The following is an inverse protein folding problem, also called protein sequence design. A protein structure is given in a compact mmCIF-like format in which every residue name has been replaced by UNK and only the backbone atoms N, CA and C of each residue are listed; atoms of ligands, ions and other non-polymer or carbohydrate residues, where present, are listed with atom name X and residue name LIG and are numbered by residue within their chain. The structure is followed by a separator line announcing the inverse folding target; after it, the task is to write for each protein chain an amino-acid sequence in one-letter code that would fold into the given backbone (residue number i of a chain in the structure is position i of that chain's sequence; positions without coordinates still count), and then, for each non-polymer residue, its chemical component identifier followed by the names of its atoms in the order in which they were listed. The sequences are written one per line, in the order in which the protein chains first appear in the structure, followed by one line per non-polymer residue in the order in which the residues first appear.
data_IF_261338841555
#
_entry.id   IF_261338841555
#
_cell.length_a   1.000
_cell.length_b   1.000
_cell.length_c   1.000
_cell.angle_alpha   90.00
_cell.angle_beta   90.00
_cell.angle_gamma   90.00
#
_symmetry.space_group_name_H-M   'P 1'
#
loop_
_entity.id
_entity.type
_entity.pdbx_description
1 polymer ?
#
# COMPACT_ATOMS: atom_id res chain seq x y z
N UNK A 1 -8.51 12.07 15.00
CA UNK A 1 -8.78 12.06 13.83
C UNK A 1 -8.48 13.28 13.14
N UNK A 2 -9.12 14.47 12.98
CA UNK A 2 -8.90 15.80 12.31
C UNK A 2 -7.26 16.55 12.47
N UNK A 3 -6.85 16.12 13.97
CA UNK A 3 -5.31 16.56 13.89
C UNK A 3 -4.70 15.40 13.11
N UNK A 4 -4.41 13.98 13.27
CA UNK A 4 -3.86 13.52 12.66
C UNK A 4 -3.67 13.74 10.92
N UNK A 5 -5.36 13.54 10.18
CA UNK A 5 -5.17 14.34 9.02
C UNK A 5 -4.31 15.33 8.72
N UNK A 6 -4.54 16.84 9.56
CA UNK A 6 -3.43 17.71 9.34
C UNK A 6 -2.58 17.52 9.18
N UNK A 7 -1.56 16.94 10.38
CA UNK A 7 -0.21 16.53 10.76
C UNK A 7 0.09 15.70 9.62
N UNK A 8 -0.52 15.35 8.94
CA UNK A 8 0.22 14.27 7.96
C UNK A 8 -0.14 15.44 6.61
N UNK A 9 -0.91 15.97 6.32
CA UNK A 9 -0.99 16.85 5.30
C UNK A 9 0.18 18.30 5.40
N UNK A 10 0.43 18.36 6.70
CA UNK A 10 1.77 19.23 6.94
C UNK A 10 3.19 18.66 7.18
N UNK A 11 3.15 17.26 6.44
CA UNK A 11 4.78 16.85 6.33
C UNK A 11 5.29 16.01 8.01
N UNK A 12 4.45 15.92 8.75
CA UNK A 12 4.74 15.80 10.24
C UNK A 12 4.99 14.09 10.40
N UNK A 13 5.67 13.81 10.30
CA UNK A 13 6.43 12.11 10.06
C UNK A 13 6.29 11.74 11.38
N UNK A 14 5.59 12.06 12.59
CA UNK A 14 5.35 10.80 13.24
C UNK A 14 4.24 11.30 14.07
N UNK A 15 3.62 10.07 14.69
CA UNK A 15 2.13 10.68 16.15
C UNK A 15 2.71 11.66 17.09
N UNK A 16 4.12 11.59 17.20
CA UNK A 16 5.05 12.10 18.52
C UNK A 16 5.03 13.59 17.66
N UNK A 17 5.59 13.84 16.80
CA UNK A 17 5.45 14.98 16.29
C UNK A 17 4.07 16.14 16.03
N UNK A 18 3.35 15.21 15.52
CA UNK A 18 1.62 15.88 15.41
C UNK A 18 1.15 16.25 16.81
N UNK A 19 1.31 15.26 17.46
CA UNK A 19 1.14 15.47 18.79
C UNK A 19 1.46 16.67 19.91
N UNK A 20 2.72 16.77 19.47
CA UNK A 20 3.66 17.74 19.95
C UNK A 20 3.54 19.56 19.22
N UNK A 21 3.33 19.16 17.73
CA UNK A 21 3.21 20.75 17.30
C UNK A 21 1.35 21.21 17.73
N UNK A 22 0.39 20.40 17.62
CA UNK A 22 -0.56 20.66 18.07
C UNK A 22 -0.77 21.62 19.24
N UNK A 23 -0.24 20.44 19.99
CA UNK A 23 -0.35 20.81 22.04
C UNK A 23 0.55 22.04 21.91
N UNK A 24 1.45 22.58 21.59
CA UNK A 24 2.20 23.90 21.31
C UNK A 24 1.48 24.80 20.79
N UNK A 25 0.47 24.69 19.61
CA UNK A 25 0.59 25.77 18.73
C UNK A 25 -1.50 25.80 19.18
N UNK A 26 -1.96 25.00 19.09
CA UNK A 26 -3.57 24.90 19.01
C UNK A 26 -3.97 24.55 20.27
N UNK A 27 -3.30 24.56 21.35
CA UNK A 27 -3.99 23.44 22.71
C UNK A 27 -5.73 24.45 23.06
N UNK A 28 -6.12 25.38 22.74
CA UNK A 28 -6.94 26.34 23.02
C UNK A 28 -8.12 25.54 21.91
N UNK A 29 -7.57 25.27 20.92
CA UNK A 29 -8.79 24.32 20.01
C UNK A 29 -8.97 23.30 20.15
N UNK A 30 -8.26 22.24 20.89
CA UNK A 30 -7.67 21.19 21.66
C UNK A 30 -7.69 20.82 22.68
N UNK A 31 -8.46 21.78 24.10
CA UNK A 31 -8.56 21.97 24.97
C UNK A 31 -8.30 20.13 26.15
N UNK A 32 -8.85 19.39 25.09
CA UNK A 32 -9.33 17.59 25.18
C UNK A 32 -7.99 16.51 25.11
N UNK A 33 -6.71 17.39 24.23
CA UNK A 33 -5.85 16.57 24.16
C UNK A 33 -4.77 16.44 25.26
N UNK A 34 -4.73 15.46 26.02
CA UNK A 34 -4.40 14.59 27.03
C UNK A 34 -2.36 14.32 26.50
N UNK A 35 -2.19 13.77 26.93
CA UNK A 35 -0.85 12.95 27.04
C UNK A 35 -0.97 12.11 26.10
N UNK A 36 0.45 12.47 25.18
CA UNK A 36 1.07 11.42 24.11
C UNK A 36 0.39 9.96 24.43
N UNK A 37 0.24 9.11 24.98
CA UNK A 37 0.14 8.13 25.28
C UNK A 37 -1.30 7.67 24.83
N UNK A 38 -2.39 8.90 25.38
CA UNK A 38 -3.96 9.04 25.43
C UNK A 38 -3.58 9.13 23.73
N UNK A 39 -3.19 10.10 23.10
CA UNK A 39 -3.53 10.61 21.46
C UNK A 39 -2.87 9.23 20.86
N UNK A 40 -2.22 8.33 21.24
CA UNK A 40 -1.59 7.39 20.14
C UNK A 40 -2.94 6.28 20.40
N UNK A 41 -3.33 6.04 21.55
CA UNK A 41 -4.61 5.00 21.93
C UNK A 41 -5.61 5.52 21.33
N UNK A 42 -5.83 6.69 21.36
CA UNK A 42 -7.18 7.23 20.43
C UNK A 42 -6.77 6.93 18.80
N UNK A 43 -5.50 7.51 18.46
CA UNK A 43 -5.71 7.15 17.09
C UNK A 43 -5.89 5.97 16.88
N UNK A 44 -5.27 5.22 17.56
CA UNK A 44 -5.32 3.94 17.35
C UNK A 44 -6.37 3.13 17.56
N UNK A 45 -7.41 3.78 18.06
CA UNK A 45 -8.94 3.46 18.13
C UNK A 45 -9.49 4.11 16.91
N UNK A 46 -9.62 4.69 16.25
CA UNK A 46 -10.03 5.56 15.18
C UNK A 46 -9.33 4.24 13.47
N UNK A 47 -9.35 3.46 13.56
CA UNK A 47 -9.06 2.57 12.75
C UNK A 47 -10.15 2.03 11.65
N UNK A 48 -11.61 1.23 12.90
CA UNK A 48 -12.51 1.45 12.01
C UNK A 48 -13.52 2.61 10.96
N UNK A 49 -12.94 3.55 11.94
CA UNK A 49 -13.39 5.51 10.92
C UNK A 49 -12.92 5.80 10.04
N UNK A 50 -11.39 5.26 10.03
CA UNK A 50 -10.69 5.25 8.76
C UNK A 50 -10.90 4.45 7.73
N UNK A 51 -11.01 3.27 7.82
CA UNK A 51 -12.00 2.25 6.80
C UNK A 51 -13.58 3.05 6.29
N UNK A 52 -14.44 3.05 7.37
CA UNK A 52 -15.19 3.84 6.76
C UNK A 52 -15.15 5.39 5.98
N UNK A 53 -14.22 6.12 5.68
CA UNK A 53 -13.90 6.82 5.06
C UNK A 53 -13.06 6.73 4.03
N UNK A 54 -12.15 5.63 4.18
CA UNK A 54 -11.79 5.29 2.66
C UNK A 54 -12.48 4.18 1.90
N UNK A 55 -13.25 4.02 2.53
CA UNK A 55 -14.64 3.12 1.87
C UNK A 55 -15.72 4.20 1.01
N UNK A 56 -16.19 5.21 1.40
CA UNK A 56 -16.72 6.34 1.07
C UNK A 56 -16.08 7.04 -0.47
N UNK A 57 -14.35 7.11 0.13
CA UNK A 57 -13.58 7.89 -0.49
C UNK A 57 -14.00 6.73 -1.74
N UNK A 58 -13.94 5.62 -1.70
CA UNK A 58 -13.08 4.99 -3.16
C UNK A 58 -14.82 5.08 -3.51
N UNK A 59 -16.22 4.73 -2.94
CA UNK A 59 -17.26 4.56 -3.79
C UNK A 59 -17.45 6.05 -4.73
N UNK A 60 -16.73 7.12 -3.85
CA UNK A 60 -17.16 8.24 -4.42
C UNK A 60 -16.36 8.70 -5.99
N UNK A 61 -15.17 8.11 -5.85
CA UNK A 61 -14.07 8.01 -6.96
C UNK A 61 -13.46 7.02 -7.45
N UNK A 62 -14.21 5.87 -7.61
CA UNK A 62 -13.77 4.60 -8.60
C UNK A 62 -14.82 4.50 -8.96
N UNK A 63 -14.78 5.94 -10.07
CA UNK A 63 -14.95 5.43 -11.59
C UNK A 63 -14.48 5.12 -12.85
N UNK A 64 -12.82 4.98 -12.75
CA UNK A 64 -11.70 4.39 -13.32
C UNK A 64 -11.73 2.73 -13.17
N UNK A 65 -11.60 2.27 -14.73
CA UNK A 65 -11.53 0.91 -15.12
C UNK A 65 -10.31 0.44 -15.48
N UNK A 66 -9.55 1.88 -14.94
CA UNK A 66 -7.62 1.15 -14.85
C UNK A 66 -7.09 1.13 -13.65
N UNK A 67 -6.43 0.53 -13.29
CA UNK A 67 -5.86 -0.01 -11.80
C UNK A 67 -4.55 0.06 -11.82
N UNK A 68 -3.93 -0.12 -10.83
CA UNK A 68 -2.62 -0.79 -10.49
C UNK A 68 -2.29 -1.01 -9.19
N UNK A 69 -1.78 -2.52 -9.29
CA UNK A 69 -0.88 -2.93 -8.28
C UNK A 69 0.42 -3.07 -7.89
N UNK A 70 0.99 -2.73 -6.55
CA UNK A 70 2.07 -2.93 -6.11
C UNK A 70 2.55 -3.07 -4.47
N UNK A 71 3.52 -3.55 -4.35
CA UNK A 71 4.15 -4.07 -3.18
C UNK A 71 5.12 -3.33 -2.65
N UNK A 72 5.17 -3.04 -0.68
CA UNK A 72 6.42 -2.43 -0.87
C UNK A 72 6.47 -3.46 0.30
N UNK A 73 7.74 -2.97 0.89
CA UNK A 73 8.43 -3.39 2.57
C UNK A 73 7.99 -2.93 3.13
N UNK A 74 7.79 -3.47 4.80
CA UNK A 74 7.58 -2.83 5.86
C UNK A 74 8.09 -3.52 6.74
N UNK A 75 9.53 -3.18 7.09
CA UNK A 75 10.54 -4.01 8.15
C UNK A 75 9.95 -2.84 9.77
N UNK A 76 9.95 -4.28 10.15
CA UNK A 76 9.59 -3.94 11.96
C UNK A 76 10.83 -3.86 12.46
N UNK A 77 12.53 -4.58 12.06
CA UNK A 77 13.47 -4.78 12.36
C UNK A 77 14.75 -5.39 11.51
N UNK A 78 15.49 -4.67 11.27
CA UNK A 78 16.81 -5.48 10.69
C UNK A 78 16.70 -6.95 11.01
N UNK A 79 17.17 -7.88 10.13
CA UNK A 79 17.17 -8.71 10.12
C UNK A 79 17.93 -9.47 11.10
N UNK A 80 19.24 -9.14 11.79
CA UNK A 80 19.89 -9.59 13.00
C UNK A 80 19.40 -9.39 13.94
N UNK A 81 18.27 -8.60 14.61
CA UNK A 81 17.40 -8.17 15.31
C UNK A 81 15.80 -8.99 15.62
N UNK A 82 15.80 -9.64 14.59
CA UNK A 82 14.30 -10.27 14.19
C UNK A 82 14.00 -11.62 15.53
N UNK A 83 15.21 -12.49 16.15
CA UNK A 83 15.26 -13.28 17.04
C UNK A 83 14.81 -12.88 18.05
N UNK A 84 15.35 -11.68 18.49
CA UNK A 84 15.32 -11.18 19.58
C UNK A 84 14.24 -10.51 19.53
N UNK A 85 13.51 -9.69 18.76
CA UNK A 85 12.30 -9.09 18.45
C UNK A 85 11.10 -9.52 19.05
N UNK A 86 10.61 -9.12 20.09
CA UNK A 86 8.85 -9.96 20.66
C UNK A 86 7.49 -8.81 19.69
N UNK A 87 7.75 -8.27 19.09
CA UNK A 87 6.54 -7.92 18.56
C UNK A 87 6.40 -8.56 17.36
N UNK A 88 4.76 -9.11 17.07
CA UNK A 88 4.82 -9.67 15.63
C UNK A 88 5.01 -10.86 15.10
N UNK A 89 5.42 -11.70 16.49
CA UNK A 89 6.41 -13.00 16.13
C UNK A 89 5.88 -13.94 15.74
N UNK A 90 4.55 -13.96 15.65
CA UNK A 90 3.20 -14.82 14.58
C UNK A 90 3.04 -14.29 13.51
N UNK A 91 2.97 -12.81 13.15
CA UNK A 91 2.23 -12.42 12.00
C UNK A 91 3.30 -11.65 11.21
N UNK A 92 4.36 -11.45 11.12
CA UNK A 92 5.72 -10.97 10.58
C UNK A 92 6.26 -12.03 10.19
N UNK A 93 6.86 -12.20 9.07
CA UNK A 93 7.81 -12.89 7.74
C UNK A 93 9.08 -11.95 7.33
N UNK A 94 9.88 -13.59 7.05
CA UNK A 94 11.84 -12.92 6.50
C UNK A 94 11.72 -12.77 4.91
N UNK A 95 12.12 -11.35 4.51
CA UNK A 95 12.10 -11.00 3.27
C UNK A 95 13.10 -10.31 2.87
N UNK A 96 13.27 -10.21 1.37
CA UNK A 96 14.49 -9.50 1.09
C UNK A 96 14.16 -8.41 0.39
N UNK A 97 14.18 -7.53 0.68
CA UNK A 97 14.41 -6.51 -0.80
C UNK A 97 15.28 -5.90 -1.54
N UNK A 98 15.07 -6.31 -2.62
CA UNK A 98 16.04 -6.45 -4.30
C UNK A 98 16.48 -4.65 -4.53
N UNK A 99 15.40 -3.90 -4.16
CA UNK A 99 15.85 -2.13 -4.61
C UNK A 99 16.59 -1.72 -3.25
N UNK A 100 16.98 -2.82 -1.63
CA UNK A 100 17.75 -1.87 -1.03
C UNK A 100 19.04 -3.06 -0.98
N UNK A 101 18.66 -4.03 -1.19
CA UNK A 101 20.15 -5.14 -1.19
C UNK A 101 19.93 -5.58 -0.03
N UNK A 102 19.00 -5.83 0.79
CA UNK A 102 18.51 -5.97 2.45
C UNK A 102 17.85 -7.08 2.51
N UNK A 103 18.06 -7.85 3.59
CA UNK A 103 17.27 -8.81 3.93
C UNK A 103 16.29 -8.40 5.57
N UNK A 104 15.03 -8.10 5.45
CA UNK A 104 13.97 -7.46 6.76
C UNK A 104 13.34 -8.64 7.15
N UNK A 105 12.40 -8.81 8.35
CA UNK A 105 11.86 -9.26 9.53
C UNK A 105 10.96 -8.00 9.47
N UNK A 106 9.49 -8.35 9.26
CA UNK A 106 8.43 -7.54 9.03
C UNK A 106 7.10 -8.03 8.05
N UNK A 107 7.01 -7.28 7.39
CA UNK A 107 5.43 -7.23 6.40
C UNK A 107 5.86 -6.51 5.48
N UNK A 108 5.19 -7.18 4.17
CA UNK A 108 5.10 -6.50 2.83
C UNK A 108 3.35 -5.94 3.33
N UNK A 109 3.63 -4.45 2.49
CA UNK A 109 2.24 -3.79 1.97
C UNK A 109 2.00 -3.49 0.80
N UNK A 110 0.55 -4.13 0.22
CA UNK A 110 -0.02 -3.76 -1.44
C UNK A 110 -0.62 -2.77 -0.90
N UNK A 111 -0.77 -2.16 -2.32
CA UNK A 111 -1.68 -0.99 -2.74
C UNK A 111 -2.36 -1.67 -3.83
N UNK A 112 -3.64 -0.37 -3.88
CA UNK A 112 -4.11 -0.73 -5.30
C UNK A 112 -4.51 0.89 -5.52
N UNK A 113 -4.04 1.38 -6.70
CA UNK A 113 -4.37 3.24 -7.17
C UNK A 113 -4.83 2.57 -8.46
N UNK A 114 -5.83 3.85 -8.43
CA UNK A 114 -6.63 4.15 -9.82
C UNK A 114 -5.51 4.73 -10.94
N UNK A 115 -6.16 5.26 -11.97
CA UNK A 115 -5.36 6.21 -13.02
C UNK A 115 -4.90 7.50 -12.25
N UNK A 116 -6.05 8.00 -11.55
CA UNK A 116 -6.06 9.39 -11.12
C UNK A 116 -4.47 8.88 -10.67
N UNK A 117 -4.21 7.75 -9.76
CA UNK A 117 -3.07 7.92 -8.81
C UNK A 117 -3.42 7.71 -6.97
N UNK A 118 -4.68 7.36 -7.18
CA UNK A 118 -6.16 7.87 -5.61
C UNK A 118 -5.99 6.18 -5.11
N UNK A 119 -5.15 5.94 -4.00
CA UNK A 119 -5.68 4.51 -3.65
C UNK A 119 -6.88 3.79 -3.33
N UNK A 120 -6.86 3.29 -3.71
CA UNK A 120 -8.48 2.18 -3.76
C UNK A 120 -8.37 1.15 -2.94
N UNK A 121 -7.34 0.55 -2.49
CA UNK A 121 -7.48 -0.74 -1.70
C UNK A 121 -5.76 -0.71 -1.43
N UNK A 122 -6.04 -1.48 0.25
CA UNK A 122 -4.28 -1.60 0.29
C UNK A 122 -4.81 -2.91 1.54
N UNK A 123 -3.59 -3.91 1.75
CA UNK A 123 -3.79 -4.78 2.68
C UNK A 123 -2.13 -5.23 3.00
N UNK A 124 -1.98 -5.57 4.31
CA UNK A 124 -1.00 -5.87 4.74
C UNK A 124 -0.53 -7.38 4.95
N UNK A 125 0.60 -8.39 4.43
CA UNK A 125 0.74 -9.76 4.63
C UNK A 125 2.17 -9.69 5.55
N UNK A 126 2.37 -10.86 6.05
CA UNK A 126 3.58 -11.46 6.06
C UNK A 126 4.32 -10.99 5.19
N UNK A 127 5.87 -10.69 5.35
CA UNK A 127 7.07 -10.48 4.53
C UNK A 127 7.29 -11.47 3.38
N UNK A 128 7.17 -12.97 3.62
CA UNK A 128 7.21 -14.05 3.04
C UNK A 128 5.99 -14.50 1.94
N UNK A 129 4.71 -13.77 2.66
CA UNK A 129 3.64 -14.13 1.47
C UNK A 129 4.15 -13.97 0.14
N UNK A 130 3.33 -14.32 -0.91
CA UNK A 130 3.47 -14.45 -1.94
C UNK A 130 2.27 -13.41 -2.60
N UNK A 131 3.14 -12.54 -3.05
CA UNK A 131 2.51 -10.97 -3.80
C UNK A 131 1.08 -11.51 -4.40
N UNK A 132 1.23 -12.58 -5.25
CA UNK A 132 0.14 -12.81 -6.30
C UNK A 132 -1.15 -12.99 -5.65
N UNK A 133 -0.81 -14.30 -4.31
CA UNK A 133 -1.77 -14.58 -3.45
C UNK A 133 -2.73 -13.26 -2.55
N UNK A 134 -1.64 -12.71 -2.42
CA UNK A 134 -2.55 -11.12 -1.64
C UNK A 134 -3.09 -9.95 -2.75
N UNK A 135 -2.37 -10.26 -4.18
CA UNK A 135 -3.40 -9.86 -5.37
C UNK A 135 -4.88 -10.13 -5.44
N UNK A 136 -5.10 -11.37 -4.89
CA UNK A 136 -6.28 -12.06 -5.42
C UNK A 136 -7.13 -11.23 -4.44
N UNK A 137 -6.95 -11.54 -2.71
CA UNK A 137 -7.93 -10.31 -1.61
C UNK A 137 -8.18 -9.34 -1.95
N UNK A 138 -7.06 -8.66 -2.21
CA UNK A 138 -6.98 -6.67 -2.61
C UNK A 138 -8.04 -6.53 -3.89
N UNK A 139 -7.74 -7.17 -4.77
CA UNK A 139 -8.09 -7.11 -6.34
C UNK A 139 -10.00 -7.65 -6.36
N UNK A 140 -10.64 -8.09 -5.53
CA UNK A 140 -11.97 -8.54 -5.66
C UNK A 140 -13.02 -7.53 -6.29
N UNK A 141 -13.03 -6.38 -5.80
CA UNK A 141 -13.79 -5.25 -6.73
C UNK A 141 -13.29 -4.49 -7.79
N UNK A 142 -12.00 -5.50 -8.30
CA UNK A 142 -11.66 -4.46 -9.35
C UNK A 142 -12.27 -5.17 -10.59
N UNK A 143 -12.71 -4.12 -12.02
CA UNK A 143 -12.61 -4.35 -13.03
C UNK A 143 -12.27 -3.41 -14.07
N UNK A 144 -11.88 -3.72 -15.24
CA UNK A 144 -11.20 -3.64 -16.33
C UNK A 144 -9.30 -3.76 -16.29
N UNK A 145 -8.77 -2.97 -16.74
CA UNK A 145 -6.55 -3.09 -16.55
C UNK A 145 -6.45 -2.97 -15.20
N UNK A 146 -6.02 -4.02 -14.91
CA UNK A 146 -4.56 -3.80 -14.16
C UNK A 146 -3.95 -4.34 -14.40
N UNK A 147 -2.63 -2.98 -14.16
CA UNK A 147 -1.14 -2.72 -14.71
C UNK A 147 -0.48 -3.77 -12.75
N UNK A 148 0.47 -4.39 -13.55
CA UNK A 148 1.19 -4.84 -11.83
C UNK A 148 2.48 -4.94 -12.40
N UNK A 149 3.32 -5.42 -11.72
CA UNK A 149 4.89 -5.53 -11.73
C UNK A 149 5.07 -6.62 -12.56
N UNK A 150 5.85 -7.28 -12.96
CA UNK A 150 6.81 -8.74 -13.69
C UNK A 150 6.20 -9.68 -12.72
N UNK A 151 6.53 -9.58 -11.14
CA UNK A 151 6.16 -10.71 -9.98
C UNK A 151 5.07 -11.28 -9.89
N UNK A 152 4.02 -10.56 -10.31
CA UNK A 152 2.60 -10.83 -11.15
C UNK A 152 2.76 -11.87 -12.14
N UNK A 153 3.52 -11.89 -13.02
CA UNK A 153 3.49 -12.73 -13.59
C UNK A 153 3.41 -14.12 -13.57
N UNK A 154 1.88 -15.01 -13.79
CA UNK A 154 1.84 -16.21 -13.58
C UNK A 154 0.61 -16.69 -14.32
N UNK A 155 0.72 -17.55 -15.18
CA UNK A 155 -0.30 -18.13 -15.70
C UNK A 155 -2.05 -18.47 -15.36
N UNK A 156 -1.58 -18.74 -14.00
CA UNK A 156 -2.77 -18.97 -13.38
C UNK A 156 -3.30 -18.02 -12.74
N UNK A 157 -2.74 -17.18 -12.30
CA UNK A 157 -3.60 -15.40 -12.14
C UNK A 157 -3.75 -14.29 -13.20
N UNK A 158 -3.01 -14.69 -14.05
CA UNK A 158 -3.84 -13.84 -15.64
C UNK A 158 -5.26 -14.80 -15.70
N UNK A 159 -5.19 -16.16 -15.82
CA UNK A 159 -6.20 -17.15 -16.01
C UNK A 159 -7.71 -16.80 -15.36
N UNK A 160 -7.59 -16.53 -13.67
CA UNK A 160 -8.04 -16.00 -12.82
C UNK A 160 -8.78 -14.76 -13.04
N UNK A 161 -7.87 -13.75 -14.05
CA UNK A 161 -8.32 -12.62 -13.68
C UNK A 161 -9.40 -12.30 -14.92
N UNK A 162 -8.55 -12.94 -16.21
CA UNK A 162 -9.76 -13.25 -17.43
C UNK A 162 -10.83 -13.79 -17.04
N UNK A 163 -11.33 -14.43 -16.07
CA UNK A 163 -12.44 -15.28 -15.62
C UNK A 163 -13.16 -14.04 -14.89
N UNK A 164 -12.93 -13.01 -14.54
CA UNK A 164 -13.39 -11.71 -13.92
C UNK A 164 -13.50 -11.11 -14.55
N UNK A 165 -13.09 -10.92 -15.82
CA UNK A 165 -13.63 -9.89 -16.96
C UNK A 165 -12.12 -8.68 -16.88
N UNK A 166 -10.94 -8.91 -15.36
CA UNK A 166 -9.89 -7.98 -15.54
C UNK A 166 -8.54 -8.33 -16.86
N UNK A 167 -8.62 -7.42 -17.29
CA UNK A 167 -7.19 -7.58 -18.11
C UNK A 167 -5.61 -7.15 -17.37
N UNK A 168 -5.42 -8.27 -16.50
CA UNK A 168 -4.00 -8.33 -16.10
C UNK A 168 -3.04 -8.08 -17.07
N UNK A 169 -2.29 -6.76 -17.14
CA UNK A 169 -1.07 -6.50 -17.89
C UNK A 169 -0.16 -6.23 -17.08
N UNK A 170 1.24 -6.87 -17.31
CA UNK A 170 2.53 -7.00 -16.63
C UNK A 170 3.46 -7.03 -17.47
N UNK A 171 4.61 -6.06 -17.42
CA UNK A 171 5.56 -6.31 -18.71
C UNK A 171 6.67 -7.77 -18.32
N UNK A 172 6.93 -7.93 -19.73
CA UNK A 172 7.25 -9.59 -19.76
C UNK A 172 8.76 -9.34 -19.35
N UNK A 173 9.27 -10.45 -19.04
CA UNK A 173 11.14 -10.63 -18.95
C UNK A 173 11.55 -10.60 -20.23
N UNK A 174 12.61 -10.64 -20.00
CA UNK A 174 13.48 -10.01 -21.09
C UNK A 174 13.95 -11.53 -22.45
N UNK A 175 13.60 -12.66 -21.75
CA UNK A 175 13.31 -13.73 -22.41
C UNK A 175 12.01 -14.29 -23.12
N UNK A 176 10.72 -12.83 -23.04
CA UNK A 176 9.97 -13.59 -23.75
C UNK A 176 9.55 -12.27 -24.61
N UNK A 177 8.82 -13.23 -26.01
CA UNK A 177 8.15 -11.41 -27.09
C UNK A 177 7.28 -11.29 -25.96
N UNK A 178 7.21 -9.47 -26.76
CA UNK A 178 6.11 -9.26 -26.69
C UNK A 178 5.55 -8.46 -27.69
N UNK A 179 4.44 -9.63 -28.41
CA UNK A 179 3.61 -8.71 -29.34
C UNK A 179 2.27 -7.64 -29.38
N UNK A 180 2.25 -7.32 -28.56
CA UNK A 180 1.65 -5.79 -27.86
C UNK A 180 1.90 -4.73 -28.38
N UNK A 181 1.27 -3.31 -29.14
CA UNK A 181 1.82 -2.41 -29.65
C UNK A 181 2.62 -1.70 -28.50
N UNK A 182 3.60 -1.11 -28.89
CA UNK A 182 4.81 -0.96 -27.90
C UNK A 182 4.24 0.69 -27.24
N UNK A 183 3.26 1.31 -28.03
CA UNK A 183 2.23 2.65 -27.45
C UNK A 183 1.83 2.29 -26.87
N UNK A 184 1.06 1.21 -26.33
CA UNK A 184 0.22 0.76 -24.86
C UNK A 184 1.58 0.55 -24.05
N UNK A 185 2.00 0.06 -24.02
CA UNK A 185 3.18 -0.65 -23.03
C UNK A 185 3.74 0.23 -22.71
N UNK A 186 4.18 1.70 -23.46
CA UNK A 186 5.03 2.71 -23.41
C UNK A 186 3.89 3.99 -22.55
N UNK A 187 2.90 4.21 -22.55
CA UNK A 187 1.22 4.14 -21.65
C UNK A 187 1.17 3.77 -20.47
N UNK A 188 1.30 2.03 -20.44
CA UNK A 188 1.31 1.25 -19.27
C UNK A 188 2.21 1.47 -18.40
N UNK A 189 3.77 1.93 -18.64
CA UNK A 189 4.61 1.71 -17.89
C UNK A 189 5.31 3.22 -17.50
N UNK A 190 4.51 4.41 -18.17
CA UNK A 190 4.49 5.96 -17.39
C UNK A 190 3.64 5.57 -16.51
N UNK A 191 2.00 5.07 -16.46
CA UNK A 191 0.97 5.20 -15.70
C UNK A 191 1.65 4.04 -14.96
N UNK A 192 2.31 3.30 -14.59
CA UNK A 192 3.10 2.77 -13.46
C UNK A 192 3.75 3.31 -12.76
N UNK A 193 4.47 4.42 -13.20
CA UNK A 193 5.66 5.17 -12.54
C UNK A 193 4.68 5.89 -11.35
N UNK A 194 3.37 6.06 -11.27
CA UNK A 194 2.44 7.07 -10.45
C UNK A 194 2.65 6.08 -8.94
N UNK A 195 2.32 4.70 -9.37
CA UNK A 195 2.23 3.72 -7.86
C UNK A 195 3.53 3.57 -7.26
N UNK A 196 4.38 3.95 -8.12
CA UNK A 196 6.07 4.15 -7.19
C UNK A 196 6.20 5.23 -6.33
N UNK A 197 5.41 6.68 -7.11
CA UNK A 197 5.34 7.70 -6.64
C UNK A 197 4.76 8.02 -5.49
N UNK A 198 3.22 7.32 -5.56
CA UNK A 198 2.32 7.16 -4.07
C UNK A 198 2.89 6.11 -3.19
N UNK A 199 4.34 5.25 -3.29
CA UNK A 199 4.81 4.49 -2.27
C UNK A 199 5.82 5.32 -1.95
N UNK A 200 6.31 6.33 -2.68
CA UNK A 200 7.25 6.99 -2.20
C UNK A 200 9.06 6.40 -2.78
N UNK A 201 8.50 6.33 -3.92
CA UNK A 201 9.84 5.28 -4.26
C UNK A 201 10.75 5.95 -5.07
#
# INVERSE_FOLDING_TARGET
MTIQIIGEFLGLDSDKNICKYFKHNYLDWFPKLGSYPNFCKHCANLWQVNQQIMTKIRKTFMHDNIHFIDGFPIPVCRYARAKKHRNFKTDAGFSYCAAKQEKYYGFKGHIVINFSGMITDYTFAPANCDERDVALEITQNIHGLLGADKGYLRPELKKYYDLQSVDLQTPFRKNMVDHRPKEAMRILMNTRRKIETVIGQ
#
